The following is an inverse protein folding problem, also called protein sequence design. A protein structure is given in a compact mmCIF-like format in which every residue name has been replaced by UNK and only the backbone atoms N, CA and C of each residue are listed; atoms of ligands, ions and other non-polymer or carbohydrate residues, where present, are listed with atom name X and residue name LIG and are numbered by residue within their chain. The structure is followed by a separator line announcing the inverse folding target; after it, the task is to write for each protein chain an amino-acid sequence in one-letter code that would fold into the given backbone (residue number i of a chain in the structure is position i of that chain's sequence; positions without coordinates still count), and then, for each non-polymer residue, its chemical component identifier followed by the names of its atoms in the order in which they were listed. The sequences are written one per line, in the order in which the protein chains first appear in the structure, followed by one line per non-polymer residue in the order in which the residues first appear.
data_IF_811073259236
#
_entry.id   IF_811073259236
#
_cell.length_a   1.000
_cell.length_b   1.000
_cell.length_c   1.000
_cell.angle_alpha   90.00
_cell.angle_beta   90.00
_cell.angle_gamma   90.00
#
_symmetry.space_group_name_H-M   'P 1'
#
loop_
_entity.id
_entity.type
_entity.pdbx_description
1 polymer ?
#
# COMPACT_ATOMS: atom_id res chain seq x y z
N UNK A 1 13.62 6.27 5.17
CA UNK A 1 13.58 7.08 6.82
C UNK A 1 12.71 6.29 7.92
N UNK A 2 11.88 7.02 7.98
CA UNK A 2 11.13 6.81 9.47
C UNK A 2 9.98 5.34 9.03
N UNK A 3 9.90 4.96 7.97
CA UNK A 3 9.50 3.65 7.57
C UNK A 3 10.33 2.52 7.89
N UNK A 4 11.54 2.61 7.76
CA UNK A 4 12.71 1.69 8.24
C UNK A 4 12.96 1.75 9.47
N UNK A 5 13.05 2.94 10.43
CA UNK A 5 13.06 2.85 11.47
C UNK A 5 11.46 2.32 12.40
N UNK A 6 10.41 2.43 12.06
CA UNK A 6 9.14 1.85 11.93
C UNK A 6 9.23 0.32 11.84
N UNK A 7 9.85 0.07 10.72
CA UNK A 7 9.92 -1.91 10.67
C UNK A 7 11.04 -2.29 11.30
N UNK A 8 11.67 -1.76 12.03
CA UNK A 8 13.09 -2.53 12.69
C UNK A 8 13.87 -3.54 12.09
N UNK A 9 14.19 -2.87 10.64
CA UNK A 9 15.15 -3.53 9.96
C UNK A 9 16.28 -3.08 10.09
N UNK A 10 17.47 -3.35 10.76
CA UNK A 10 18.01 -3.00 11.52
C UNK A 10 18.62 -3.83 13.20
N UNK A 11 17.49 -4.37 13.57
CA UNK A 11 17.38 -4.80 15.08
C UNK A 11 17.64 -6.23 15.14
N UNK A 12 18.80 -6.52 14.28
CA UNK A 12 19.30 -7.98 14.33
C UNK A 12 20.57 -7.45 15.66
N UNK A 13 20.55 -6.89 15.76
CA UNK A 13 22.05 -6.44 16.72
C UNK A 13 21.49 -6.07 18.01
N UNK A 14 20.19 -5.68 18.22
CA UNK A 14 19.68 -5.01 19.72
C UNK A 14 18.80 -5.31 19.90
N UNK A 15 19.38 -6.27 20.99
CA UNK A 15 18.26 -6.87 22.00
C UNK A 15 17.46 -5.59 22.74
N UNK A 16 16.58 -4.82 22.22
CA UNK A 16 15.86 -3.83 22.78
C UNK A 16 14.05 -4.34 22.41
N UNK A 17 13.39 -4.05 23.46
CA UNK A 17 11.69 -4.93 23.23
C UNK A 17 11.41 -4.10 22.60
N UNK A 18 11.27 -4.14 21.09
CA UNK A 18 10.44 -3.54 19.81
C UNK A 18 9.44 -3.02 20.73
N UNK A 19 9.94 -1.39 20.35
CA UNK A 19 8.52 -0.49 20.96
C UNK A 19 7.14 -0.47 20.41
N UNK A 20 6.08 -1.36 21.53
CA UNK A 20 4.67 -1.49 20.77
C UNK A 20 3.96 -0.76 20.48
N UNK A 21 4.09 0.66 21.07
CA UNK A 21 3.80 2.11 20.64
C UNK A 21 3.80 2.41 19.28
N UNK A 22 5.16 2.07 18.66
CA UNK A 22 5.77 2.50 17.66
C UNK A 22 5.25 1.57 16.58
N UNK A 23 4.57 0.30 16.78
CA UNK A 23 4.11 -0.62 15.86
C UNK A 23 2.49 -0.48 15.70
N UNK A 24 2.23 -0.05 16.70
CA UNK A 24 0.79 0.26 16.90
C UNK A 24 0.57 1.28 15.85
N UNK A 25 1.04 2.88 15.91
CA UNK A 25 1.10 3.91 15.60
C UNK A 25 1.39 3.60 13.96
N UNK A 26 2.26 2.68 13.37
CA UNK A 26 2.44 2.27 12.46
C UNK A 26 1.49 1.22 11.41
N UNK A 27 0.61 0.72 11.84
CA UNK A 27 -0.24 0.23 12.02
C UNK A 27 -1.57 1.37 11.24
N UNK A 28 -2.10 2.22 12.30
CA UNK A 28 -3.09 3.04 12.02
C UNK A 28 -2.63 4.05 10.61
N UNK A 29 -1.38 4.31 10.99
CA UNK A 29 -1.05 5.24 9.45
C UNK A 29 -0.84 4.39 8.11
N UNK A 30 -1.10 2.96 8.26
CA UNK A 30 -0.58 2.18 7.10
C UNK A 30 -2.65 1.66 6.87
N UNK A 31 -3.35 2.45 7.97
CA UNK A 31 -4.56 2.19 7.60
C UNK A 31 -5.73 3.19 7.01
N UNK A 32 -4.85 4.27 7.71
CA UNK A 32 -5.65 5.88 7.27
C UNK A 32 -4.82 5.63 5.30
N UNK A 33 -3.72 5.61 5.02
CA UNK A 33 -3.21 5.15 3.79
C UNK A 33 -4.23 4.52 2.91
N UNK A 34 -4.25 3.43 3.39
CA UNK A 34 -5.48 2.56 2.55
C UNK A 34 -7.13 3.32 2.41
N UNK A 35 -7.45 3.85 3.21
CA UNK A 35 -8.24 4.64 3.29
C UNK A 35 -8.13 5.75 2.21
N UNK A 36 -7.52 6.38 2.06
CA UNK A 36 -6.87 7.34 1.06
C UNK A 36 -6.63 6.99 -0.22
N UNK A 37 -6.21 5.60 -0.34
CA UNK A 37 -6.19 4.78 -1.45
C UNK A 37 -7.69 4.14 -2.51
N UNK A 38 -8.01 3.99 -0.98
CA UNK A 38 -9.65 3.03 -1.63
C UNK A 38 -10.54 4.68 -2.08
N UNK A 39 -10.73 6.04 -1.51
CA UNK A 39 -11.20 7.22 -1.96
C UNK A 39 -10.35 7.75 -2.64
N UNK A 40 -9.21 7.87 -3.45
CA UNK A 40 -8.59 8.29 -4.58
C UNK A 40 -9.18 7.62 -5.58
N UNK A 41 -9.84 6.30 -5.63
CA UNK A 41 -9.85 4.62 -6.19
C UNK A 41 -11.06 5.46 -7.52
N UNK A 42 -12.24 6.03 -6.13
CA UNK A 42 -13.51 6.48 -6.38
C UNK A 42 -13.75 7.89 -7.47
N UNK A 43 -12.93 8.62 -6.96
CA UNK A 43 -12.82 9.86 -7.09
C UNK A 43 -12.00 10.56 -8.23
N UNK A 44 -10.95 9.92 -7.74
CA UNK A 44 -9.99 10.09 -9.41
C UNK A 44 -9.85 9.67 -10.49
N UNK A 45 -10.44 10.00 -11.81
CA UNK A 45 -11.30 10.04 -13.34
C UNK A 45 -9.68 9.08 -13.50
N UNK A 46 -8.02 9.63 -13.22
CA UNK A 46 -6.99 9.89 -14.12
C UNK A 46 -6.65 7.67 -13.36
N UNK A 47 -7.09 7.85 -11.96
CA UNK A 47 -6.42 6.45 -11.16
C UNK A 47 -7.23 5.62 -11.63
N UNK A 48 -8.53 5.60 -11.94
CA UNK A 48 -10.07 4.95 -12.44
C UNK A 48 -9.61 4.37 -13.83
N UNK A 49 -9.25 5.16 -14.71
CA UNK A 49 -8.99 4.53 -15.60
C UNK A 49 -7.44 4.35 -15.94
N UNK A 50 -6.63 4.36 -15.20
CA UNK A 50 -5.26 3.78 -15.25
C UNK A 50 -5.90 1.88 -14.87
N UNK A 51 -6.31 1.73 -13.55
CA UNK A 51 -6.71 0.74 -13.07
C UNK A 51 -7.46 -0.35 -14.06
N UNK A 52 -8.69 0.51 -14.75
CA UNK A 52 -9.23 0.12 -16.14
C UNK A 52 -8.54 -0.88 -16.87
N UNK A 53 -7.38 0.23 -17.63
CA UNK A 53 -6.37 0.00 -18.55
C UNK A 53 -5.65 -1.09 -18.21
N UNK A 54 -5.29 -1.20 -17.30
CA UNK A 54 -4.03 -2.12 -16.80
C UNK A 54 -5.06 -3.75 -16.70
N UNK A 55 -6.23 -3.85 -16.12
CA UNK A 55 -6.80 -4.78 -15.83
C UNK A 55 -8.09 -5.06 -16.36
N UNK A 56 -7.93 -6.59 -16.79
CA UNK A 56 -9.09 -7.14 -18.11
C UNK A 56 -10.47 -7.67 -16.99
N UNK A 57 -10.71 -6.99 -15.84
CA UNK A 57 -11.94 -7.10 -15.02
C UNK A 57 -13.04 -6.20 -15.19
N UNK A 58 -12.54 -4.73 -15.83
CA UNK A 58 -13.09 -3.70 -15.85
C UNK A 58 -13.86 -3.02 -14.48
N UNK A 59 -15.41 -2.60 -14.83
CA UNK A 59 -15.69 -1.88 -13.55
C UNK A 59 -15.49 -2.75 -11.76
N UNK A 60 -16.40 -3.56 -11.89
CA UNK A 60 -16.46 -5.12 -11.27
C UNK A 60 -15.16 -5.31 -10.17
N UNK A 61 -14.00 -5.77 -10.41
CA UNK A 61 -12.57 -5.69 -10.29
C UNK A 61 -12.68 -3.97 -9.10
N UNK A 62 -12.80 -2.93 -9.61
CA UNK A 62 -12.57 -2.20 -9.57
C UNK A 62 -13.33 -1.78 -8.24
N UNK A 63 -14.50 -2.29 -7.94
CA UNK A 63 -15.60 -2.11 -6.87
C UNK A 63 -14.80 -3.35 -6.07
N UNK A 64 -14.31 -4.34 -6.36
CA UNK A 64 -13.85 -5.61 -5.79
C UNK A 64 -12.60 -4.68 -4.97
N UNK A 65 -11.42 -4.33 -5.34
CA UNK A 65 -10.73 -3.75 -5.07
C UNK A 65 -10.81 -2.16 -3.83
N UNK A 66 -11.69 -1.68 -4.08
CA UNK A 66 -12.39 -0.57 -3.26
C UNK A 66 -12.90 -1.13 -1.69
N UNK A 67 -13.41 -2.52 -2.01
CA UNK A 67 -14.02 -3.43 -0.83
C UNK A 67 -12.44 -4.19 -0.19
N UNK A 68 -11.88 -4.50 -0.96
CA UNK A 68 -10.82 -5.22 -0.02
C UNK A 68 -9.70 -3.83 0.51
N UNK A 69 -9.93 -2.74 -0.12
CA UNK A 69 -9.08 -2.06 0.56
C UNK A 69 -9.72 -1.44 2.01
N UNK A 70 -10.46 -1.16 1.74
CA UNK A 70 -11.67 -0.73 2.66
C UNK A 70 -11.56 -1.45 4.11
N UNK A 71 -11.76 -2.98 3.61
CA UNK A 71 -11.82 -4.41 4.76
C UNK A 71 -10.26 -4.04 5.46
N UNK A 72 -9.26 -4.01 4.21
CA UNK A 72 -7.80 -4.15 5.27
C UNK A 72 -7.67 -3.11 6.25
N UNK A 73 -8.29 -1.97 5.72
CA UNK A 73 -8.30 -0.35 6.12
C UNK A 73 -8.97 -0.56 7.87
N UNK A 74 -10.26 -1.02 7.65
CA UNK A 74 -11.01 -1.62 9.17
C UNK A 74 -10.03 -2.15 9.96
N UNK A 75 -9.55 -4.02 9.39
CA UNK A 75 -8.41 -4.34 10.18
C UNK A 75 -6.92 -3.55 10.98
N UNK A 76 -6.54 -3.12 9.95
CA UNK A 76 -5.25 -1.95 10.67
C UNK A 76 -5.58 -1.10 11.75
N UNK A 77 -6.85 -0.60 11.46
CA UNK A 77 -7.44 0.44 12.44
C UNK A 77 -8.11 0.07 13.87
N UNK A 78 -8.56 -1.05 13.45
CA UNK A 78 -9.30 -2.00 14.49
C UNK A 78 -7.97 -2.69 15.87
N UNK A 79 -6.89 -3.17 14.67
CA UNK A 79 -6.04 -3.79 15.11
C UNK A 79 -6.31 -5.35 15.50
N UNK A 80 -7.38 -6.21 14.69
CA UNK A 80 -7.75 -7.82 14.18
C UNK A 80 -7.56 -7.90 13.05
N UNK A 81 -6.79 -9.05 13.58
CA UNK A 81 -5.71 -9.85 12.19
C UNK A 81 -4.71 -8.99 11.04
N UNK A 82 -3.97 -8.62 11.88
CA UNK A 82 -3.01 -7.59 11.31
C UNK A 82 -2.28 -8.37 11.25
N UNK A 83 -1.76 -9.86 11.08
CA UNK A 83 -1.04 -10.34 10.34
C UNK A 83 -1.42 -10.81 8.97
N UNK A 84 -2.78 -11.44 9.25
CA UNK A 84 -3.26 -11.67 8.03
C UNK A 84 -3.56 -10.29 6.97
N UNK A 85 -3.80 -10.05 7.55
CA UNK A 85 -4.16 -8.28 6.56
C UNK A 85 -3.09 -7.78 5.88
N UNK A 86 -1.87 -7.98 6.58
CA UNK A 86 -0.54 -7.81 6.03
C UNK A 86 -0.21 -8.43 4.78
N UNK A 87 -0.24 -10.07 4.88
CA UNK A 87 -0.14 -10.86 4.08
C UNK A 87 -0.83 -10.77 3.29
N UNK A 88 -2.29 -10.22 3.17
CA UNK A 88 -3.10 -9.93 1.86
C UNK A 88 -2.02 -8.59 1.17
N UNK A 89 -1.81 -7.61 2.12
CA UNK A 89 -1.64 -6.61 1.49
C UNK A 89 -0.20 -6.57 1.08
N UNK A 90 0.88 -7.93 1.34
CA UNK A 90 2.38 -7.86 0.74
C UNK A 90 1.99 -8.31 -0.86
N UNK A 91 0.97 -9.06 -1.01
CA UNK A 91 0.62 -9.89 -2.47
C UNK A 91 0.44 -8.69 -3.57
N UNK A 92 -0.75 -8.01 -2.59
CA UNK A 92 -1.78 -7.31 -3.91
C UNK A 92 -0.60 -5.73 -3.88
N UNK A 93 0.05 -5.46 -3.21
CA UNK A 93 1.01 -3.92 -3.63
C UNK A 93 1.75 -4.07 -4.13
N UNK A 94 2.59 -5.48 -4.15
CA UNK A 94 3.72 -5.49 -5.59
C UNK A 94 2.88 -5.75 -7.19
N UNK A 95 1.65 -6.54 -7.02
CA UNK A 95 0.84 -6.79 -8.41
C UNK A 95 0.63 -5.05 -8.59
N UNK A 96 -0.22 -4.28 -8.00
CA UNK A 96 -0.32 -2.97 -8.27
C UNK A 96 0.67 -2.20 -8.36
N UNK A 97 1.95 -2.07 -7.87
CA UNK A 97 2.94 -1.14 -8.21
C UNK A 97 3.84 -1.76 -10.25
N UNK A 98 3.41 -3.12 -10.16
CA UNK A 98 3.80 -3.56 -11.36
C UNK A 98 2.95 -3.20 -12.49
N UNK A 99 1.18 -3.57 -12.44
CA UNK A 99 0.67 -3.24 -13.57
C UNK A 99 -0.27 -1.98 -13.82
N UNK A 100 0.40 -1.28 -12.47
CA UNK A 100 -0.60 0.29 -12.69
C UNK A 100 0.71 1.17 -12.56
N UNK A 101 1.80 1.63 -11.61
CA UNK A 101 2.29 2.46 -11.52
C UNK A 101 3.62 2.35 -12.32
N UNK A 102 3.95 1.05 -12.65
CA UNK A 102 4.63 0.78 -13.71
C UNK A 102 4.60 0.73 -15.32
N UNK A 103 3.26 1.03 -15.70
CA UNK A 103 3.00 1.86 -17.13
C UNK A 103 3.08 3.27 -17.22
N UNK A 104 4.49 3.61 -16.70
CA UNK A 104 5.25 4.68 -16.97
C UNK A 104 4.69 5.72 -18.22
N UNK A 105 4.80 5.14 -19.36
CA UNK A 105 4.22 5.42 -20.48
C UNK A 105 2.81 5.50 -20.62
N UNK A 106 1.61 4.99 -19.96
CA UNK A 106 0.31 5.85 -19.60
C UNK A 106 0.39 7.05 -18.91
N UNK A 107 1.25 7.37 -17.47
CA UNK A 107 1.29 7.91 -16.66
C UNK A 107 1.73 9.56 -17.39
N UNK A 108 2.98 9.46 -18.35
CA UNK A 108 3.72 10.25 -19.16
C UNK A 108 2.60 10.73 -20.34
N UNK A 109 2.42 10.09 -21.40
CA UNK A 109 2.06 10.23 -22.15
C UNK A 109 0.32 10.63 -21.59
N UNK A 110 -0.40 10.13 -21.31
CA UNK A 110 -1.58 10.10 -21.39
C UNK A 110 -1.86 11.50 -19.96
N UNK A 111 -1.48 11.42 -19.17
CA UNK A 111 -1.89 12.76 -17.84
C UNK A 111 -0.75 13.57 -18.02
N UNK A 112 0.40 13.48 -18.32
CA UNK A 112 1.10 14.43 -18.32
C UNK A 112 2.24 14.41 -16.96
N UNK A 113 2.03 13.28 -15.86
CA UNK A 113 2.33 13.19 -14.70
C UNK A 113 4.15 13.70 -14.86
N UNK A 114 4.79 14.45 -14.19
CA UNK A 114 5.90 14.41 -14.18
C UNK A 114 6.86 12.77 -13.49
N UNK A 115 7.71 12.39 -14.52
CA UNK A 115 8.59 11.22 -14.07
C UNK A 115 8.81 11.39 -12.63
N UNK A 116 9.06 12.39 -12.05
CA UNK A 116 9.71 12.59 -10.80
C UNK A 116 8.61 12.18 -9.96
N UNK A 117 7.28 12.20 -9.84
CA UNK A 117 6.05 12.01 -9.20
C UNK A 117 5.70 10.80 -9.12
N UNK A 118 6.33 10.34 -9.95
CA UNK A 118 5.68 8.56 -10.70
C UNK A 118 6.91 7.82 -9.79
N UNK A 119 7.86 7.82 -9.67
CA UNK A 119 8.94 7.83 -8.82
C UNK A 119 9.10 7.84 -7.26
N UNK A 120 8.50 9.01 -7.20
CA UNK A 120 8.13 9.15 -5.35
C UNK A 120 6.97 8.37 -5.13
N UNK A 121 6.45 7.90 -6.15
CA UNK A 121 4.70 7.44 -5.33
C UNK A 121 5.03 5.64 -5.84
N UNK A 122 6.11 5.03 -6.46
CA UNK A 122 6.55 4.40 -6.44
C UNK A 122 7.33 3.63 -4.95
N UNK A 123 8.50 4.70 -4.59
CA UNK A 123 9.02 4.50 -3.59
C UNK A 123 8.40 4.79 -2.25
N UNK A 124 7.42 5.42 -2.28
CA UNK A 124 6.43 5.36 -1.37
C UNK A 124 5.54 3.66 -1.01
N UNK A 125 4.76 3.02 -2.31
CA UNK A 125 4.83 2.03 -2.26
C UNK A 125 5.65 1.12 -1.66
N UNK A 126 6.61 1.07 -2.63
CA UNK A 126 7.44 0.38 -2.15
C UNK A 126 7.97 -0.31 -0.63
N UNK A 127 8.04 1.08 0.09
CA UNK A 127 8.27 1.34 1.81
C UNK A 127 7.00 0.71 2.38
N UNK A 128 5.52 1.07 1.90
CA UNK A 128 4.59 0.36 2.64
C UNK A 128 4.76 -1.34 2.25
N UNK A 129 5.02 -1.49 1.24
CA UNK A 129 5.05 -3.34 0.96
C UNK A 129 6.21 -3.78 1.99
N UNK A 130 7.42 -3.16 2.23
CA UNK A 130 8.74 -3.87 3.61
C UNK A 130 7.75 -3.23 4.49
N UNK A 131 7.44 -2.28 4.82
CA UNK A 131 6.78 -2.29 6.03
C UNK A 131 5.75 -3.59 6.37
N UNK A 132 4.29 -3.82 5.20
CA UNK A 132 3.87 -4.93 5.43
C UNK A 132 4.28 -6.41 5.62
N UNK A 133 5.57 -6.73 4.48
CA UNK A 133 6.27 -8.04 4.95
C UNK A 133 6.74 -7.96 6.17
N UNK A 134 6.98 -7.39 6.82
CA UNK A 134 7.57 -7.06 8.30
C UNK A 134 7.04 -7.22 8.85
N UNK A 135 5.35 -6.60 8.68
CA UNK A 135 4.00 -6.59 9.87
C UNK A 135 3.57 -8.52 9.59
N UNK A 136 3.96 -8.96 8.34
CA UNK A 136 3.16 -9.74 7.99
C UNK A 136 4.41 -11.48 8.56
N UNK A 137 5.65 -10.98 8.52
CA UNK A 137 6.55 -12.15 9.41
C UNK A 137 6.42 -11.93 11.28
N UNK A 138 6.48 -11.15 11.52
CA UNK A 138 6.08 -11.15 13.10
C UNK A 138 4.63 -11.93 13.88
N UNK A 139 5.03 -13.14 13.21
CA UNK A 139 4.52 -14.28 14.48
C UNK A 139 5.34 -14.73 15.32
#
# INVERSE_FOLDING_TARGET
GLLILASGAGEIYRQKPRNRSLQSTGQVFIGIYLICVAYSLQHSKEDRLAYLGGILGGEILLQLLFVLYGVLALSFLSGYYITTAAQILSVILPLVILFIDGNLGYWHDSCRVEFWNQMKLIGQNVGIFGASIILATDG
#
